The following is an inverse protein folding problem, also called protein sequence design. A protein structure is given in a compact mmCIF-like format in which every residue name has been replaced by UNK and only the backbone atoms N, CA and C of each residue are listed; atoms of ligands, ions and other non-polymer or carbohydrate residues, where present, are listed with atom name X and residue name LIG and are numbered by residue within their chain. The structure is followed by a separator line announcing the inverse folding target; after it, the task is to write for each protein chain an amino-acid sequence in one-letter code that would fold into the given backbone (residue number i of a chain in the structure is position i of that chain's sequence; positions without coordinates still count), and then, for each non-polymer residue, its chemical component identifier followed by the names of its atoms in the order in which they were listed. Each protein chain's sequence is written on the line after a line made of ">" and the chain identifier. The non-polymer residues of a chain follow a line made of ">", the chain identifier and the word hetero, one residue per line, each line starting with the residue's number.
data_IF_000470420933
#
_entry.id   IF_000470420933
#
_cell.length_a   1.000
_cell.length_b   1.000
_cell.length_c   1.000
_cell.angle_alpha   90.00
_cell.angle_beta   90.00
_cell.angle_gamma   90.00
#
_symmetry.space_group_name_H-M   'P 1'
#
loop_
_entity.id
_entity.type
_entity.pdbx_description
1 polymer ?
#
# COMPACT_ATOMS: atom_id res chain seq x y z
N UNK A 1 -17.93 5.20 -21.86
CA UNK A 1 -17.04 4.76 -21.39
C UNK A 1 -17.66 3.45 -21.06
N UNK A 2 -17.03 2.52 -21.92
CA UNK A 2 -16.60 1.01 -21.70
C UNK A 2 -16.34 0.27 -19.98
N UNK A 3 -16.80 0.11 -19.17
CA UNK A 3 -17.04 -0.66 -18.28
C UNK A 3 -15.97 -1.96 -18.73
N UNK A 4 -15.12 -1.94 -17.95
CA UNK A 4 -14.07 -3.50 -18.62
C UNK A 4 -14.63 -4.60 -17.76
N UNK A 5 -15.21 -5.60 -17.95
CA UNK A 5 -16.00 -6.49 -17.95
C UNK A 5 -15.69 -7.51 -16.89
N UNK A 6 -15.82 -8.22 -16.07
CA UNK A 6 -15.37 -9.21 -15.24
C UNK A 6 -14.52 -10.07 -15.60
N UNK A 7 -15.06 -10.36 -17.09
CA UNK A 7 -14.22 -11.47 -18.12
C UNK A 7 -12.44 -11.03 -17.92
N UNK A 8 -12.95 -9.96 -18.46
CA UNK A 8 -11.36 -9.09 -18.59
C UNK A 8 -10.91 -8.56 -17.80
N UNK A 9 -11.17 -8.59 -16.92
CA UNK A 9 -10.58 -7.82 -15.28
C UNK A 9 -9.38 -9.67 -15.01
N UNK A 10 -10.17 -10.58 -15.26
CA UNK A 10 -9.82 -11.62 -14.97
C UNK A 10 -8.77 -11.98 -15.57
N UNK A 11 -9.01 -11.42 -16.99
CA UNK A 11 -8.24 -12.41 -17.93
C UNK A 11 -6.52 -11.66 -17.47
N UNK A 12 -6.56 -10.14 -17.51
CA UNK A 12 -5.45 -8.97 -17.06
C UNK A 12 -4.90 -9.59 -15.82
N UNK A 13 -5.60 -10.09 -14.70
CA UNK A 13 -4.88 -10.38 -13.43
C UNK A 13 -4.37 -11.97 -13.99
N UNK A 14 -4.91 -12.86 -14.87
CA UNK A 14 -4.21 -14.04 -15.00
C UNK A 14 -2.37 -14.04 -15.65
N UNK A 15 -2.77 -12.74 -16.89
CA UNK A 15 -1.97 -12.49 -17.03
C UNK A 15 -0.37 -11.68 -16.07
N UNK A 16 -1.24 -11.19 -15.60
CA UNK A 16 -0.01 -11.24 -14.38
C UNK A 16 0.85 -11.93 -13.68
N UNK A 17 -0.09 -12.66 -13.43
CA UNK A 17 0.56 -13.94 -12.66
C UNK A 17 1.11 -14.59 -13.29
N UNK A 18 1.06 -15.01 -14.84
CA UNK A 18 1.82 -15.60 -15.95
C UNK A 18 3.16 -15.21 -15.87
N UNK A 19 3.28 -14.02 -16.07
CA UNK A 19 4.29 -12.82 -16.14
C UNK A 19 5.37 -13.39 -14.69
N UNK A 20 4.98 -13.68 -13.65
CA UNK A 20 5.45 -13.49 -12.28
C UNK A 20 5.70 -14.99 -12.71
N UNK A 21 5.03 -16.02 -12.82
CA UNK A 21 5.29 -17.30 -13.03
C UNK A 21 6.86 -17.52 -13.98
N UNK A 22 6.84 -17.19 -15.02
CA UNK A 22 7.13 -17.31 -16.18
C UNK A 22 8.67 -16.50 -15.81
N UNK A 23 8.65 -15.69 -15.50
CA UNK A 23 9.40 -14.57 -15.21
C UNK A 23 10.29 -13.76 -14.16
N UNK A 24 9.61 -14.18 -13.30
CA UNK A 24 10.19 -12.98 -11.69
C UNK A 24 9.94 -14.52 -10.87
N UNK A 25 9.68 -15.94 -11.16
CA UNK A 25 10.12 -16.88 -10.16
C UNK A 25 10.81 -17.49 -9.86
N UNK A 26 12.51 -17.84 -11.04
CA UNK A 26 13.44 -17.76 -10.73
C UNK A 26 14.53 -16.66 -11.05
N UNK A 27 13.56 -15.26 -11.19
CA UNK A 27 14.84 -13.99 -10.84
C UNK A 27 15.53 -14.00 -9.79
N UNK A 28 17.20 -13.59 -10.49
CA UNK A 28 18.17 -13.69 -9.28
C UNK A 28 18.06 -12.28 -8.65
N UNK A 29 17.82 -11.41 -8.95
CA UNK A 29 17.38 -9.75 -8.96
C UNK A 29 15.97 -10.33 -8.23
N UNK A 30 15.17 -10.57 -8.22
CA UNK A 30 14.22 -10.53 -7.27
C UNK A 30 14.63 -11.78 -6.07
N UNK A 31 15.03 -12.31 -5.99
CA UNK A 31 14.77 -13.34 -5.01
C UNK A 31 16.30 -12.62 -4.44
N UNK A 32 17.41 -12.49 -4.28
CA UNK A 32 18.39 -12.08 -3.74
C UNK A 32 17.99 -10.27 -3.32
N UNK A 33 16.54 -9.95 -3.90
CA UNK A 33 17.00 -8.56 -3.44
C UNK A 33 15.68 -8.07 -3.60
N UNK A 34 14.92 -7.01 -2.48
CA UNK A 34 13.55 -6.55 -2.99
C UNK A 34 14.09 -5.64 -3.82
N UNK A 35 14.59 -5.83 -5.13
CA UNK A 35 15.43 -4.76 -5.83
C UNK A 35 14.98 -3.27 -6.74
N UNK A 36 14.97 -2.46 -6.59
CA UNK A 36 15.30 -1.31 -7.20
C UNK A 36 14.58 -1.45 -8.31
N UNK A 37 15.86 -2.24 -9.16
CA UNK A 37 15.72 -2.81 -10.36
C UNK A 37 14.44 -3.20 -11.33
N UNK A 38 14.11 -4.11 -10.23
CA UNK A 38 12.34 -4.78 -10.46
C UNK A 38 11.60 -3.53 -10.75
N UNK A 39 11.89 -2.29 -10.25
CA UNK A 39 10.81 -0.72 -9.80
C UNK A 39 10.95 0.06 -11.06
N UNK A 40 12.57 -0.17 -11.01
CA UNK A 40 13.23 1.31 -12.23
C UNK A 40 13.29 0.86 -13.46
N UNK A 41 13.63 -0.42 -13.85
CA UNK A 41 14.33 -0.93 -15.30
C UNK A 41 13.82 -2.15 -15.66
N UNK A 42 12.82 -2.86 -14.72
CA UNK A 42 12.78 -4.31 -15.71
C UNK A 42 11.80 -4.14 -16.12
N UNK A 43 12.06 -4.81 -17.49
CA UNK A 43 10.94 -4.42 -18.68
C UNK A 43 9.40 -5.86 -18.47
N UNK A 44 9.47 -6.39 -17.68
CA UNK A 44 8.94 -7.53 -17.19
C UNK A 44 7.53 -6.71 -16.37
N UNK A 45 8.44 -5.82 -15.15
CA UNK A 45 8.04 -5.01 -14.02
C UNK A 45 7.11 -4.06 -14.99
N UNK A 46 7.51 -3.38 -16.04
CA UNK A 46 6.66 -2.68 -16.65
C UNK A 46 5.41 -2.95 -17.32
N UNK A 47 5.59 -4.08 -18.23
CA UNK A 47 4.16 -4.47 -18.53
C UNK A 47 3.19 -5.04 -17.29
N UNK A 48 3.93 -5.46 -16.40
CA UNK A 48 2.56 -5.81 -15.36
C UNK A 48 2.20 -4.62 -14.64
N UNK A 49 2.80 -2.97 -14.50
CA UNK A 49 2.19 -2.23 -14.19
C UNK A 49 1.01 -1.64 -15.49
N UNK A 50 1.45 -1.91 -16.54
CA UNK A 50 0.81 -1.48 -17.47
C UNK A 50 -0.64 -2.35 -17.52
N UNK A 51 -0.36 -3.33 -17.24
CA UNK A 51 -1.56 -4.00 -17.15
C UNK A 51 -2.22 -4.00 -15.73
N UNK A 52 -2.01 -3.47 -14.68
CA UNK A 52 -2.69 -3.28 -13.84
C UNK A 52 -3.23 -2.01 -13.69
N UNK A 53 -2.66 -0.99 -14.48
CA UNK A 53 -3.54 0.43 -14.74
C UNK A 53 -4.37 -0.06 -15.63
N UNK A 54 -4.89 -1.09 -16.80
CA UNK A 54 -6.04 -1.23 -17.07
C UNK A 54 -6.98 -1.47 -16.03
N UNK A 55 -6.34 -2.09 -15.53
CA UNK A 55 -7.69 -2.06 -13.72
C UNK A 55 -7.85 -1.02 -13.65
N UNK A 56 -6.97 -0.35 -13.13
CA UNK A 56 -7.14 0.90 -12.48
C UNK A 56 -7.76 2.47 -13.07
N UNK A 57 -8.32 1.88 -14.42
CA UNK A 57 -9.07 3.06 -15.28
C UNK A 57 -10.27 3.38 -15.25
N UNK A 58 -11.03 3.15 -14.10
CA UNK A 58 -11.78 3.75 -13.36
C UNK A 58 -12.32 4.77 -12.67
N UNK A 59 -10.94 5.26 -12.50
CA UNK A 59 -10.25 6.61 -11.91
C UNK A 59 -9.41 7.36 -12.91
N UNK A 60 -9.49 8.45 -12.70
CA UNK A 60 -8.74 9.54 -13.76
C UNK A 60 -7.27 9.85 -13.05
N UNK A 61 -6.02 8.56 -13.03
CA UNK A 61 -5.14 8.82 -12.89
C UNK A 61 -4.44 9.71 -13.44
N UNK A 62 -4.23 11.14 -13.46
CA UNK A 62 -3.35 12.00 -14.21
C UNK A 62 -2.01 11.52 -14.50
N UNK A 63 -1.89 11.60 -16.01
CA UNK A 63 -0.27 10.99 -16.05
C UNK A 63 0.95 11.72 -15.81
N UNK A 64 0.54 11.97 -14.56
CA UNK A 64 2.13 12.49 -13.64
C UNK A 64 3.80 11.93 -14.28
N UNK A 65 4.56 12.27 -15.11
CA UNK A 65 5.84 11.73 -15.35
C UNK A 65 6.54 11.22 -14.13
N UNK A 66 7.24 10.21 -13.81
CA UNK A 66 8.02 9.82 -12.48
C UNK A 66 8.71 11.13 -12.27
N UNK A 67 8.43 11.72 -11.47
CA UNK A 67 9.35 12.99 -10.56
C UNK A 67 9.42 12.12 -8.95
N UNK A 68 11.20 12.29 -8.71
CA UNK A 68 11.06 12.05 -7.22
C UNK A 68 10.21 11.81 -6.14
N UNK A 69 10.21 11.00 -5.65
CA UNK A 69 9.46 10.67 -4.44
C UNK A 69 9.49 12.40 -3.21
N UNK A 70 8.46 12.90 -3.43
CA UNK A 70 8.37 13.94 -2.73
C UNK A 70 6.80 13.11 -2.34
N UNK A 71 6.73 13.87 -0.82
CA UNK A 71 5.43 13.08 -0.03
C UNK A 71 4.24 13.89 -0.78
N UNK A 72 3.53 13.56 -1.83
CA UNK A 72 2.42 13.88 -2.07
C UNK A 72 0.74 13.52 -1.04
N UNK A 73 1.23 14.07 -0.05
CA UNK A 73 -0.06 13.99 0.98
C UNK A 73 -1.14 13.92 0.47
N UNK A 74 -1.52 13.04 -0.18
CA UNK A 74 -3.10 12.76 -0.38
C UNK A 74 -4.22 13.35 0.73
N UNK A 75 -4.81 14.54 0.11
CA UNK A 75 -5.61 15.02 1.55
C UNK A 75 -6.60 14.45 0.98
N UNK A 76 -6.84 12.95 1.07
CA UNK A 76 -7.94 12.52 1.83
C UNK A 76 -8.48 13.06 3.24
N UNK A 77 -10.03 12.82 3.12
CA UNK A 77 -9.97 13.38 4.73
C UNK A 77 -9.93 12.63 5.97
N UNK A 78 -8.72 13.00 6.54
CA UNK A 78 -8.32 11.73 7.67
C UNK A 78 -8.79 11.66 8.85
N UNK A 79 -9.82 9.59 8.81
CA UNK A 79 -10.25 9.46 9.38
C UNK A 79 -10.70 9.71 11.19
N UNK A 80 -11.56 10.73 11.41
CA UNK A 80 -12.06 11.35 12.99
C UNK A 80 -12.91 10.19 13.88
N UNK A 81 -13.11 9.80 14.24
CA UNK A 81 -13.82 9.40 15.45
C UNK A 81 -13.43 8.15 16.70
N UNK A 82 -13.82 7.12 16.78
CA UNK A 82 -13.44 5.96 17.50
C UNK A 82 -12.44 5.13 17.03
N UNK A 83 -11.32 4.59 17.59
CA UNK A 83 -10.22 3.38 17.04
C UNK A 83 -10.68 2.07 17.33
N UNK A 84 -10.60 1.65 16.26
CA UNK A 84 -11.48 0.19 15.99
C UNK A 84 -10.27 -0.77 16.75
N UNK A 85 -11.09 -2.24 16.91
CA UNK A 85 -9.78 -2.67 17.68
C UNK A 85 -8.73 -3.43 16.89
N UNK A 86 -8.82 -2.93 15.20
CA UNK A 86 -7.73 -3.74 14.27
C UNK A 86 -6.87 -2.81 14.21
N UNK A 87 -7.46 -0.95 13.93
CA UNK A 87 -6.64 0.22 14.42
C UNK A 87 -5.14 -0.02 15.62
N UNK A 88 -6.11 0.00 16.40
CA UNK A 88 -5.76 -0.26 18.06
C UNK A 88 -4.10 -1.52 17.59
N UNK A 89 -4.62 -2.46 17.51
CA UNK A 89 -3.95 -3.64 17.24
C UNK A 89 -2.81 -3.51 16.60
N UNK A 90 -2.54 -2.63 15.00
CA UNK A 90 -1.97 -2.67 13.96
C UNK A 90 -1.35 -1.40 14.71
N UNK A 91 -1.75 -0.66 15.29
CA UNK A 91 -0.52 0.55 16.31
C UNK A 91 0.24 0.22 17.03
N UNK A 92 -0.06 -0.78 17.98
CA UNK A 92 0.64 -1.63 19.01
C UNK A 92 1.46 -2.15 18.52
N UNK A 93 1.80 -2.75 17.75
CA UNK A 93 2.32 -4.16 16.99
C UNK A 93 3.55 -3.21 16.10
N UNK A 94 3.26 -2.36 15.42
CA UNK A 94 4.19 -1.45 14.46
C UNK A 94 4.93 -0.46 15.58
N UNK A 95 4.93 0.00 16.85
CA UNK A 95 5.27 0.90 17.30
C UNK A 95 6.50 1.11 17.22
N UNK A 96 6.87 -0.15 16.93
CA UNK A 96 8.53 -0.28 17.31
C UNK A 96 9.15 -0.12 15.63
N UNK A 97 8.67 -0.43 14.89
CA UNK A 97 9.12 -0.40 13.47
C UNK A 97 9.16 0.83 12.71
N UNK A 98 7.83 1.46 12.92
CA UNK A 98 7.25 2.68 11.96
C UNK A 98 7.54 4.08 13.12
N UNK A 99 7.46 5.26 12.02
CA UNK A 99 7.50 6.48 12.85
C UNK A 99 5.96 6.80 13.06
N UNK A 100 5.55 7.59 14.10
CA UNK A 100 4.18 8.45 13.53
C UNK A 100 3.91 8.62 12.24
N UNK A 101 4.53 9.45 11.71
CA UNK A 101 3.85 10.06 10.45
C UNK A 101 3.81 8.55 9.55
N UNK A 102 4.43 7.17 9.64
CA UNK A 102 4.24 6.57 8.52
C UNK A 102 3.04 5.42 9.27
N UNK A 103 2.58 5.29 10.74
CA UNK A 103 1.35 4.69 11.46
C UNK A 103 0.58 5.84 10.61
N UNK A 104 0.29 6.93 11.21
CA UNK A 104 -0.58 8.13 10.40
C UNK A 104 -0.73 7.85 9.05
N UNK A 105 -0.44 7.57 8.01
CA UNK A 105 -0.24 7.44 6.83
C UNK A 105 -1.26 6.05 6.57
N UNK A 106 -0.74 5.23 7.09
CA UNK A 106 -1.46 3.61 7.04
C UNK A 106 -2.37 3.68 8.12
N UNK A 107 -3.05 4.18 8.71
CA UNK A 107 -4.12 3.98 9.29
C UNK A 107 -4.92 5.24 9.35
N UNK A 108 -4.75 6.17 8.26
CA UNK A 108 -5.39 7.49 7.69
C UNK A 108 -6.10 8.20 8.73
N UNK A 109 -4.74 8.19 10.05
CA UNK A 109 -5.49 9.45 10.70
C UNK A 109 -4.39 10.31 11.17
N UNK A 110 -4.81 11.31 11.62
CA UNK A 110 -3.84 12.09 11.91
C UNK A 110 -2.71 12.12 12.72
N UNK A 111 -1.41 12.44 12.31
CA UNK A 111 -0.17 12.16 13.37
C UNK A 111 -0.40 12.46 14.77
N UNK A 112 -1.20 13.50 15.11
CA UNK A 112 -1.43 14.01 16.39
C UNK A 112 -2.28 12.95 17.18
N UNK A 113 -3.30 12.39 16.46
CA UNK A 113 -4.28 11.71 16.92
C UNK A 113 -3.35 9.90 17.15
N UNK A 114 -2.17 9.65 16.33
CA UNK A 114 -1.80 8.86 16.41
C UNK A 114 -0.64 8.45 17.85
N UNK A 115 -0.44 9.56 18.04
CA UNK A 115 0.63 9.90 18.86
C UNK A 115 -0.24 10.07 20.19
N UNK A 116 -1.29 10.31 20.30
CA UNK A 116 -2.12 10.43 21.96
C UNK A 116 -2.33 8.59 21.83
N UNK A 117 -3.41 8.92 20.73
CA UNK A 117 -3.34 7.12 21.21
C UNK A 117 -2.53 5.83 21.58
N UNK A 118 -1.30 6.36 20.87
CA UNK A 118 0.12 5.30 21.21
C UNK A 118 0.17 5.67 22.67
N UNK A 119 0.24 7.12 23.10
CA UNK A 119 0.46 7.09 24.56
C UNK A 119 -0.35 6.55 25.68
N UNK A 120 -1.79 7.03 25.28
CA UNK A 120 -2.44 6.01 26.43
C UNK A 120 -2.56 4.68 26.49
N UNK A 121 -2.11 3.89 25.12
CA UNK A 121 -1.71 2.32 25.14
C UNK A 121 -0.40 2.11 26.15
N UNK A 122 0.41 2.93 25.77
CA UNK A 122 1.88 2.99 26.52
C UNK A 122 1.31 3.13 28.15
N UNK A 123 0.77 4.41 28.35
CA UNK A 123 0.33 4.73 30.02
C UNK A 123 -0.60 3.07 30.04
N UNK A 124 -1.41 2.73 29.80
CA UNK A 124 -2.46 1.60 30.08
C UNK A 124 -1.57 0.15 30.41
N UNK A 125 -0.12 -0.11 29.72
CA UNK A 125 0.48 -1.34 29.67
C UNK A 125 -0.09 -2.03 28.35
N UNK A 126 -0.64 -1.65 27.40
CA UNK A 126 -0.72 -2.45 26.16
C UNK A 126 -2.39 -1.93 25.92
N UNK A 127 -2.81 -3.09 25.04
CA UNK A 127 -3.99 -3.20 24.19
C UNK A 127 -4.52 -4.45 25.03
N UNK A 128 -5.57 -4.14 26.08
CA UNK A 128 -7.08 -4.62 26.11
C UNK A 128 -7.66 -4.97 24.95
N UNK A 129 -7.76 -6.43 24.83
CA UNK A 129 -7.99 -7.23 23.69
C UNK A 129 -9.32 -7.02 24.42
N UNK A 130 -10.59 -6.25 23.99
CA UNK A 130 -12.24 -6.31 24.37
C UNK A 130 -13.05 -6.23 23.23
N UNK A 131 -12.86 -7.51 23.01
CA UNK A 131 -14.20 -8.28 21.70
C UNK A 131 -15.27 -7.84 22.06
#
# INVERSE_FOLDING_TARGET
>A
MNKLDKHAKRHIRLQICELLDSHCRTCPERIKYRSTVCLQVCPVSQEMRQLAALLEGDSPVDPQPREPVVEQAQNTPKRKGRWSAEEVFYLWHHRKVLTIDELANRLNREPKAVYEKLKQLLQKGGISDAG
#
